data_IF_808907862629
#
_entry.id   IF_808907862629
#
_cell.length_a   1.000
_cell.length_b   1.000
_cell.length_c   1.000
_cell.angle_alpha   90.00
_cell.angle_beta   90.00
_cell.angle_gamma   90.00
#
_symmetry.space_group_name_H-M   'P 1'
#
loop_
_entity.id
_entity.type
_entity.pdbx_description
1 polymer ?
#
# COMPACT_ATOMS: atom_id res chain seq x y z
N UNK A 1 -13.84 1.30 -28.62
CA UNK A 1 -14.33 0.20 -27.94
C UNK A 1 -14.48 0.34 -26.43
N UNK A 2 -15.70 0.11 -25.67
CA UNK A 2 -16.26 1.05 -24.78
C UNK A 2 -15.38 1.19 -23.39
N UNK A 3 -15.50 2.56 -22.82
CA UNK A 3 -14.78 3.08 -21.40
C UNK A 3 -14.19 2.07 -20.94
N UNK A 4 -15.54 1.03 -20.54
CA UNK A 4 -15.18 -0.57 -19.59
C UNK A 4 -13.83 -1.26 -20.06
N UNK A 5 -14.06 -1.69 -20.81
CA UNK A 5 -13.36 -2.37 -21.55
C UNK A 5 -11.76 -1.90 -21.59
N UNK A 6 -11.64 -0.34 -21.43
CA UNK A 6 -9.89 0.56 -21.58
C UNK A 6 -9.74 0.90 -20.41
N UNK A 7 -10.74 1.04 -19.47
CA UNK A 7 -10.40 0.99 -17.74
C UNK A 7 -9.78 -0.74 -17.42
N UNK A 8 -10.38 -1.82 -17.28
CA UNK A 8 -9.83 -2.78 -17.69
C UNK A 8 -8.34 -3.55 -17.95
N UNK A 9 -8.37 -2.63 -18.76
CA UNK A 9 -7.10 -3.25 -19.94
C UNK A 9 -5.77 -2.01 -18.60
N UNK A 10 -6.20 -1.33 -18.60
CA UNK A 10 -5.33 -0.23 -17.88
C UNK A 10 -5.01 -0.57 -16.59
N UNK A 11 -6.46 -0.98 -15.37
CA UNK A 11 -6.28 -1.87 -14.70
C UNK A 11 -5.39 -3.02 -14.04
N UNK A 12 -5.55 -3.77 -15.24
CA UNK A 12 -4.55 -5.30 -15.71
C UNK A 12 -3.09 -5.04 -15.44
N UNK A 13 -2.59 -3.77 -16.47
CA UNK A 13 -1.16 -2.91 -16.50
C UNK A 13 -0.39 -2.70 -15.22
N UNK A 14 -1.57 -1.70 -14.70
CA UNK A 14 -0.97 -1.54 -13.32
C UNK A 14 -1.05 -2.17 -12.30
N UNK A 15 -2.25 -2.94 -12.35
CA UNK A 15 -1.77 -4.55 -11.07
C UNK A 15 -0.76 -5.05 -11.36
N UNK A 16 -0.31 -5.55 -12.67
CA UNK A 16 1.15 -6.04 -13.35
C UNK A 16 2.31 -5.54 -12.85
N UNK A 17 2.12 -4.19 -13.00
CA UNK A 17 3.56 -3.24 -12.89
C UNK A 17 3.63 -2.51 -11.62
N UNK A 18 2.62 -2.79 -10.50
CA UNK A 18 2.24 -1.96 -9.15
C UNK A 18 3.66 -1.75 -8.24
N UNK A 19 4.60 -2.71 -8.49
CA UNK A 19 5.82 -2.45 -7.41
C UNK A 19 6.79 -2.02 -8.18
N UNK A 20 6.93 -1.46 -9.34
CA UNK A 20 7.94 -0.60 -10.33
C UNK A 20 7.30 0.71 -10.59
N UNK A 21 6.24 0.76 -9.99
CA UNK A 21 5.44 2.26 -10.04
C UNK A 21 6.31 3.41 -9.15
N UNK A 22 6.03 2.76 -7.79
CA UNK A 22 6.87 3.19 -6.40
C UNK A 22 8.28 3.89 -6.86
N UNK A 23 9.12 2.81 -7.88
CA UNK A 23 10.61 3.32 -8.15
C UNK A 23 10.44 4.71 -8.70
N UNK A 24 9.81 5.29 -9.99
CA UNK A 24 9.98 6.11 -10.05
C UNK A 24 9.22 7.54 -9.30
N UNK A 25 8.35 7.42 -8.35
CA UNK A 25 7.95 8.23 -7.55
C UNK A 25 9.06 8.56 -6.82
N UNK A 26 9.88 7.39 -6.03
CA UNK A 26 11.02 7.79 -5.26
C UNK A 26 12.38 8.06 -5.96
N UNK A 27 12.58 7.84 -7.53
CA UNK A 27 13.74 9.08 -7.85
C UNK A 27 13.16 10.38 -8.11
N UNK A 28 11.76 10.49 -7.88
CA UNK A 28 11.37 12.06 -8.03
C UNK A 28 11.57 12.59 -6.87
N UNK A 29 11.16 11.92 -5.65
CA UNK A 29 11.40 12.58 -4.67
C UNK A 29 12.40 12.81 -4.03
N UNK A 30 13.89 12.30 -4.37
CA UNK A 30 14.85 12.38 -4.18
C UNK A 30 15.10 14.13 -4.35
N UNK A 31 15.12 14.64 -5.50
CA UNK A 31 15.40 15.88 -5.95
C UNK A 31 14.55 16.93 -4.71
N UNK A 32 13.72 16.46 -4.71
CA UNK A 32 12.50 17.30 -3.13
C UNK A 32 12.96 17.36 -1.78
N UNK A 33 13.58 15.98 -1.58
CA UNK A 33 14.44 15.95 -0.16
C UNK A 33 15.56 16.47 -0.07
N UNK A 34 16.70 16.55 -1.23
CA UNK A 34 17.87 16.76 -1.08
C UNK A 34 17.93 19.08 -1.36
N UNK A 35 16.78 18.77 -1.81
CA UNK A 35 16.58 20.85 -2.18
C UNK A 35 15.74 21.65 -0.62
N UNK A 36 14.67 20.37 0.18
CA UNK A 36 14.12 21.00 1.70
C UNK A 36 15.38 21.51 2.73
N UNK A 37 15.13 22.45 2.90
CA UNK A 37 15.67 23.11 4.30
C UNK A 37 14.55 22.54 5.32
N UNK A 38 15.05 21.66 5.79
CA UNK A 38 14.57 21.01 7.58
C UNK A 38 14.86 21.75 9.21
N UNK A 39 15.56 22.69 8.82
CA UNK A 39 15.85 23.38 10.08
C UNK A 39 15.03 24.31 10.39
N UNK A 40 13.99 24.32 10.04
CA UNK A 40 12.92 25.56 10.53
C UNK A 40 11.86 25.00 10.84
N UNK A 41 11.59 23.20 10.92
CA UNK A 41 11.01 22.49 11.63
C UNK A 41 10.76 22.55 13.02
N UNK A 42 9.74 22.99 13.68
CA UNK A 42 9.39 22.20 15.57
C UNK A 42 8.94 20.90 15.53
N UNK A 43 8.96 20.52 16.63
CA UNK A 43 8.54 19.26 17.29
C UNK A 43 8.76 18.29 16.14
N UNK A 44 10.11 18.05 15.16
CA UNK A 44 10.57 17.12 15.16
C UNK A 44 10.51 15.42 15.36
N UNK A 45 10.58 15.81 16.47
CA UNK A 45 10.47 14.85 17.19
C UNK A 45 9.21 13.85 17.66
N UNK A 46 8.19 14.60 18.05
CA UNK A 46 6.44 14.25 18.02
C UNK A 46 6.24 13.76 16.40
N UNK A 47 6.28 14.21 15.24
CA UNK A 47 6.76 13.91 13.67
C UNK A 47 7.04 12.32 13.92
N UNK A 48 8.54 12.36 14.44
CA UNK A 48 8.99 10.70 14.39
C UNK A 48 8.98 9.63 15.07
N UNK A 49 7.95 10.13 16.37
CA UNK A 49 7.29 9.24 16.89
C UNK A 49 6.09 9.28 16.08
N UNK A 50 4.96 9.95 16.09
CA UNK A 50 3.97 9.37 15.26
C UNK A 50 4.32 8.76 13.95
N UNK A 51 5.27 8.69 12.91
CA UNK A 51 5.93 8.49 11.88
C UNK A 51 5.76 6.55 12.28
N UNK A 52 6.79 6.57 13.17
CA UNK A 52 7.36 5.37 13.86
C UNK A 52 5.81 4.53 14.61
N UNK A 53 4.39 5.39 14.80
CA UNK A 53 3.88 4.52 15.00
C UNK A 53 2.86 4.22 13.65
N UNK A 54 2.70 4.95 13.32
CA UNK A 54 1.97 4.62 12.11
C UNK A 54 2.76 3.50 10.74
N UNK A 55 4.30 3.54 11.01
CA UNK A 55 4.61 2.37 10.13
C UNK A 55 4.65 1.31 10.78
N UNK A 56 4.38 1.31 12.17
CA UNK A 56 4.23 0.33 13.37
C UNK A 56 2.56 -0.75 12.94
N UNK A 57 1.90 0.33 13.11
CA UNK A 57 0.37 0.15 13.16
C UNK A 57 0.38 -0.89 11.84
N UNK A 58 0.86 -0.23 10.87
CA UNK A 58 0.68 -0.70 9.30
C UNK A 58 0.96 -1.87 9.05
N UNK A 59 2.54 -2.14 9.91
CA UNK A 59 3.16 -3.48 9.74
C UNK A 59 2.14 -4.68 10.77
N UNK A 60 1.67 -4.40 11.71
CA UNK A 60 0.29 -5.17 12.29
C UNK A 60 -1.10 -5.30 11.78
N UNK A 61 -1.42 -4.48 10.88
CA UNK A 61 -2.37 -5.30 9.94
C UNK A 61 -2.21 -5.47 9.25
N UNK A 62 -0.88 -5.22 8.63
CA UNK A 62 -0.80 -6.43 7.45
C UNK A 62 -0.30 -7.50 7.82
N UNK A 63 0.38 -7.96 8.53
CA UNK A 63 0.91 -8.96 9.79
C UNK A 63 -0.23 -9.70 9.74
N UNK A 64 -1.70 -9.38 10.62
CA UNK A 64 -2.70 -9.71 10.78
C UNK A 64 -3.57 -10.05 9.84
N UNK A 65 -3.38 -9.64 8.90
CA UNK A 65 -4.40 -9.76 7.49
C UNK A 65 -3.82 -10.90 6.79
N UNK A 66 -2.57 -11.25 6.16
CA UNK A 66 -1.86 -12.22 5.65
C UNK A 66 -1.88 -13.27 6.51
N UNK A 67 -1.85 -13.46 7.88
CA UNK A 67 -1.98 -14.58 9.08
C UNK A 67 -3.16 -15.04 9.14
N UNK A 68 -4.37 -14.39 8.45
CA UNK A 68 -5.42 -14.66 8.43
C UNK A 68 -6.35 -15.15 7.72
N UNK A 69 -5.80 -15.05 6.05
CA UNK A 69 -6.42 -14.88 5.07
C UNK A 69 -6.51 -16.36 4.31
N UNK A 70 -7.39 -17.04 4.24
CA UNK A 70 -7.27 -18.41 3.65
C UNK A 70 -6.40 -18.65 2.89
N UNK A 71 -5.41 -19.72 2.21
CA UNK A 71 -5.06 -19.64 1.21
C UNK A 71 -5.57 -19.45 -0.47
N UNK A 72 -5.48 -19.50 -1.37
CA UNK A 72 -5.96 -19.41 -2.87
C UNK A 72 -6.74 -18.13 -2.79
N UNK A 73 -6.99 -17.64 -1.93
CA UNK A 73 -7.75 -15.78 -2.45
C UNK A 73 -6.98 -14.66 -2.82
N UNK A 74 -6.36 -13.96 -1.74
CA UNK A 74 -5.26 -12.53 -1.91
C UNK A 74 -3.65 -12.65 -2.20
N UNK A 75 -3.51 -13.67 -3.27
CA UNK A 75 -2.45 -14.08 -3.54
C UNK A 75 -1.42 -12.52 -5.02
N UNK A 76 -0.23 -12.88 -4.81
CA UNK A 76 0.35 -12.15 -5.67
C UNK A 76 -0.86 -11.34 -7.08
N UNK A 77 -0.95 -13.21 -7.73
CA UNK A 77 -1.76 -13.24 -9.11
C UNK A 77 -1.29 -12.16 -10.40
N UNK A 78 -0.45 -12.14 -10.29
CA UNK A 78 0.59 -11.00 -11.43
C UNK A 78 0.15 -11.20 -13.22
N UNK A 79 -0.22 -12.66 -13.29
CA UNK A 79 -0.17 -12.99 -14.98
C UNK A 79 -1.74 -13.43 -14.65
N UNK A 80 -2.42 -13.85 -13.69
CA UNK A 80 -3.58 -14.86 -13.64
C UNK A 80 -4.49 -14.35 -12.57
N UNK A 81 -5.28 -14.02 -12.31
CA UNK A 81 -6.38 -13.40 -10.87
C UNK A 81 -6.74 -14.80 -10.72
N UNK A 82 -6.88 -15.10 -9.74
CA UNK A 82 -6.73 -16.51 -8.61
C UNK A 82 -7.80 -16.21 -7.42
N UNK A 83 -9.22 -16.51 -7.75
CA UNK A 83 -9.56 -16.08 -6.42
C UNK A 83 -10.78 -17.64 -5.77
N UNK A 84 -10.36 -18.52 -5.18
CA UNK A 84 -10.95 -19.83 -5.03
C UNK A 84 -12.35 -19.35 -4.04
N UNK A 85 -11.70 -17.91 -3.32
CA UNK A 85 -13.14 -17.91 -2.77
C UNK A 85 -12.66 -16.31 -2.23
N UNK A 86 -14.53 -15.57 -1.21
CA UNK A 86 -13.72 -14.40 -0.93
C UNK A 86 -13.63 -14.29 0.50
N UNK A 87 -12.78 -13.51 0.65
CA UNK A 87 -12.41 -13.06 2.49
C UNK A 87 -13.71 -12.01 2.81
N UNK A 88 -14.55 -12.39 3.96
CA UNK A 88 -15.44 -11.64 4.18
C UNK A 88 -15.74 -11.60 5.57
N UNK A 89 -14.64 -12.62 6.39
CA UNK A 89 -14.31 -12.90 7.91
C UNK A 89 -13.38 -12.08 8.34
N UNK A 90 -13.36 -11.47 9.85
CA UNK A 90 -12.15 -11.31 10.39
C UNK A 90 -12.04 -9.40 9.78
N UNK A 91 -10.73 -9.51 9.52
CA UNK A 91 -10.08 -7.96 9.08
C UNK A 91 -11.11 -7.59 7.72
N UNK A 92 -11.16 -9.08 7.02
CA UNK A 92 -12.34 -8.27 5.92
C UNK A 92 -13.70 -8.07 6.24
N UNK A 93 -14.11 -8.12 7.17
CA UNK A 93 -15.45 -7.73 7.01
C UNK A 93 -15.72 -6.55 7.94
N UNK A 94 -14.61 -5.58 8.29
CA UNK A 94 -14.15 -4.17 8.20
C UNK A 94 -14.28 -3.54 7.13
N UNK A 95 -12.71 -4.08 6.48
CA UNK A 95 -12.25 -3.11 5.31
C UNK A 95 -11.98 -3.98 4.10
N UNK A 96 -12.34 -3.63 2.91
CA UNK A 96 -12.41 -4.53 1.56
C UNK A 96 -11.02 -5.01 0.96
N UNK A 97 -9.95 -3.72 1.45
CA UNK A 97 -8.59 -4.38 1.43
C UNK A 97 -7.65 -4.09 2.31
N UNK A 98 -7.71 -5.02 3.56
CA UNK A 98 -6.70 -4.59 4.68
C UNK A 98 -5.27 -4.75 4.36
N UNK A 99 -4.63 -5.10 3.48
CA UNK A 99 -3.18 -4.92 3.16
C UNK A 99 -3.04 -3.70 2.41
N UNK A 100 -3.91 -3.32 1.74
CA UNK A 100 -3.95 -1.60 1.08
C UNK A 100 -3.90 -0.91 2.13
N UNK A 101 -4.98 -0.69 3.51
CA UNK A 101 -4.96 -0.01 4.79
C UNK A 101 -4.15 -0.52 5.26
N UNK A 102 -3.00 -1.59 5.73
CA UNK A 102 -1.61 -1.76 5.95
C UNK A 102 -0.29 -0.90 5.52
N UNK A 103 -0.55 -0.50 3.65
CA UNK A 103 0.50 -0.26 3.05
C UNK A 103 0.44 1.20 3.33
N UNK A 104 -0.84 1.64 2.78
CA UNK A 104 -0.89 3.02 3.28
C UNK A 104 -0.52 3.84 4.97
N UNK A 105 -0.80 3.25 5.58
CA UNK A 105 -0.26 3.23 7.16
C UNK A 105 1.20 3.55 6.88
N UNK A 106 1.66 2.32 6.53
CA UNK A 106 3.37 2.52 6.24
C UNK A 106 3.70 3.83 5.56
N UNK A 107 3.41 3.83 4.09
CA UNK A 107 3.88 5.16 3.62
C UNK A 107 3.61 6.28 3.94
N UNK A 108 2.20 6.26 4.70
CA UNK A 108 2.06 7.66 5.51
C UNK A 108 2.93 8.09 6.61
N UNK A 109 3.79 7.11 7.65
CA UNK A 109 4.61 7.04 8.25
C UNK A 109 5.88 7.81 7.84
N UNK A 110 6.42 6.96 6.66
CA UNK A 110 7.34 7.37 5.64
C UNK A 110 7.66 8.34 5.49
N UNK A 111 6.42 9.15 4.53
CA UNK A 111 6.35 10.55 3.82
C UNK A 111 6.60 11.81 5.13
#
# INVERSE_FOLDING_TARGET
>A
MALVNTFEKQGIILFKYRGQFPIVLFFLSIQFIWFTDYSSIINVKYYLIISIVLVLLGFMIRFYTIGTTLKGTSGRNRNKQVAESLNSTGIYSIVRHPLYLGNYCIWVGIA
#
